data_IF_168180713729
#
_entry.id   IF_168180713729
#
_cell.length_a   1.000
_cell.length_b   1.000
_cell.length_c   1.000
_cell.angle_alpha   90.00
_cell.angle_beta   90.00
_cell.angle_gamma   90.00
#
_symmetry.space_group_name_H-M   'P 1'
#
loop_
_entity.id
_entity.type
_entity.pdbx_description
1 polymer ?
#
# COMPACT_ATOMS: atom_id res chain seq x y z
N UNK A 1 29.18 17.73 2.00
CA UNK A 1 29.39 16.76 3.14
C UNK A 1 28.68 15.38 3.17
N UNK A 2 29.52 14.75 2.48
CA UNK A 2 28.41 13.51 2.45
C UNK A 2 28.00 13.15 3.82
N UNK A 3 26.47 13.04 3.87
CA UNK A 3 25.89 12.19 5.18
C UNK A 3 26.02 10.66 4.77
N UNK A 4 26.98 10.85 5.60
CA UNK A 4 27.31 9.44 5.89
C UNK A 4 26.08 8.76 7.14
N UNK A 5 25.33 7.62 5.62
CA UNK A 5 24.34 6.98 6.10
C UNK A 5 24.32 6.35 7.71
N UNK A 6 23.93 7.15 8.72
CA UNK A 6 23.88 6.65 10.51
C UNK A 6 23.50 5.12 10.03
N UNK A 7 23.93 4.08 10.94
CA UNK A 7 23.58 2.72 10.69
C UNK A 7 22.60 2.57 12.46
N UNK A 8 21.85 2.19 11.99
CA UNK A 8 20.72 1.96 12.26
C UNK A 8 20.68 0.62 13.50
N UNK A 9 21.40 0.11 14.57
CA UNK A 9 21.46 -0.47 15.48
C UNK A 9 20.95 -0.71 16.08
N UNK A 10 20.41 -2.68 16.92
CA UNK A 10 20.14 -2.53 18.31
C UNK A 10 20.23 -1.72 19.16
N UNK A 11 21.54 -1.52 19.38
CA UNK A 11 22.43 -0.67 20.34
C UNK A 11 21.95 0.83 20.58
N UNK A 12 21.98 1.45 19.40
CA UNK A 12 21.09 2.76 18.95
C UNK A 12 19.55 2.57 19.37
N UNK A 13 18.74 1.94 19.03
CA UNK A 13 17.24 1.85 19.77
C UNK A 13 17.15 1.90 21.05
N UNK A 14 17.88 0.60 21.68
CA UNK A 14 17.95 0.60 23.08
C UNK A 14 18.27 2.30 23.64
N UNK A 15 19.37 2.80 23.32
CA UNK A 15 19.63 3.96 23.79
C UNK A 15 19.08 5.11 23.74
N UNK A 16 18.55 4.71 22.95
CA UNK A 16 17.06 6.30 22.32
C UNK A 16 16.07 5.91 23.09
N UNK A 17 15.40 4.71 23.38
CA UNK A 17 14.49 4.22 24.30
C UNK A 17 14.67 4.58 25.61
N UNK A 18 16.21 4.46 26.32
CA UNK A 18 16.46 4.65 27.49
C UNK A 18 16.66 5.95 27.67
N UNK A 19 16.84 6.81 26.82
CA UNK A 19 17.08 8.34 26.53
C UNK A 19 15.29 8.93 26.62
N UNK A 20 14.61 8.81 25.75
CA UNK A 20 13.21 9.31 25.67
C UNK A 20 12.24 8.44 25.95
N UNK A 21 11.79 7.38 25.93
CA UNK A 21 10.99 6.34 26.68
C UNK A 21 11.04 5.24 27.19
N UNK A 22 12.00 5.56 29.05
CA UNK A 22 12.48 5.14 29.99
C UNK A 22 11.79 3.56 30.22
N UNK A 23 10.18 3.98 30.45
CA UNK A 23 9.12 2.91 30.79
C UNK A 23 9.04 1.95 29.92
N UNK A 24 9.78 1.65 28.49
CA UNK A 24 9.74 0.73 27.04
C UNK A 24 11.12 0.08 27.08
N UNK A 25 12.05 0.68 27.71
CA UNK A 25 13.35 0.38 27.77
C UNK A 25 14.08 -1.02 27.84
N UNK A 26 13.06 -1.51 29.07
CA UNK A 26 13.43 -2.81 29.18
C UNK A 26 12.75 -3.87 28.18
N UNK A 27 12.18 -3.46 27.01
CA UNK A 27 11.29 -4.42 26.00
C UNK A 27 12.02 -5.19 25.02
N UNK A 28 12.37 -6.39 24.94
CA UNK A 28 13.20 -6.93 23.88
C UNK A 28 13.23 -6.29 22.52
N UNK A 29 14.15 -5.86 21.84
CA UNK A 29 14.24 -5.52 20.88
C UNK A 29 14.97 -6.64 19.79
N UNK A 30 14.15 -6.31 18.79
CA UNK A 30 14.61 -7.09 17.19
C UNK A 30 14.59 -6.69 15.84
N UNK A 31 15.04 -6.77 15.16
CA UNK A 31 15.23 -5.97 13.55
C UNK A 31 14.05 -6.92 13.07
N UNK A 32 13.50 -6.31 12.03
CA UNK A 32 12.43 -6.76 11.39
C UNK A 32 12.49 -6.51 9.87
N UNK A 33 12.06 -7.37 8.39
CA UNK A 33 12.21 -6.72 7.22
C UNK A 33 11.75 -5.25 7.66
N UNK A 34 11.98 -4.20 7.34
CA UNK A 34 11.44 -3.16 6.90
C UNK A 34 11.20 -2.85 5.42
N UNK A 35 10.93 -1.68 5.54
CA UNK A 35 10.35 -1.17 3.50
C UNK A 35 11.59 -0.59 3.25
N UNK A 36 11.50 0.82 2.05
CA UNK A 36 12.77 1.37 1.77
C UNK A 36 13.34 2.54 2.72
N UNK A 37 11.86 3.31 3.12
CA UNK A 37 12.34 4.45 3.58
C UNK A 37 12.01 4.27 5.19
N UNK A 38 12.29 3.39 5.50
CA UNK A 38 12.25 2.76 6.97
C UNK A 38 13.10 1.64 7.91
N UNK A 39 13.74 1.86 8.76
CA UNK A 39 13.82 0.36 9.35
C UNK A 39 13.10 -0.14 10.54
N UNK A 40 12.54 -1.11 10.45
CA UNK A 40 11.61 -1.70 11.70
C UNK A 40 12.13 -2.19 12.88
N UNK A 41 11.98 -2.06 13.66
CA UNK A 41 12.30 -2.93 15.01
C UNK A 41 11.29 -3.48 15.86
N UNK A 42 10.72 -4.77 16.30
CA UNK A 42 9.77 -5.06 17.30
C UNK A 42 10.33 -5.22 18.70
N UNK A 43 9.30 -3.96 19.05
CA UNK A 43 9.65 -4.07 20.63
C UNK A 43 8.66 -4.49 21.51
N UNK A 44 8.68 -5.74 22.26
CA UNK A 44 8.19 -6.94 22.83
C UNK A 44 7.11 -7.25 21.90
N UNK A 45 5.78 -7.56 22.09
CA UNK A 45 4.97 -8.39 21.64
C UNK A 45 3.78 -7.56 20.70
N UNK A 46 3.88 -6.55 21.46
CA UNK A 46 2.85 -5.46 21.13
C UNK A 46 3.18 -4.04 20.02
N UNK A 47 4.33 -3.86 20.68
CA UNK A 47 4.82 -2.47 19.39
C UNK A 47 6.17 -3.00 18.52
N UNK A 48 5.76 -1.61 17.56
CA UNK A 48 7.25 -1.32 16.79
C UNK A 48 8.13 -0.13 16.81
N UNK A 49 9.05 -0.41 16.69
CA UNK A 49 9.99 0.93 16.79
C UNK A 49 10.42 1.15 15.29
N UNK A 50 9.80 2.52 14.35
CA UNK A 50 10.26 2.64 13.18
C UNK A 50 10.93 3.83 13.09
N UNK A 51 11.94 3.86 12.56
CA UNK A 51 13.75 3.99 11.94
C UNK A 51 14.20 5.20 11.18
N UNK A 52 13.26 6.25 10.38
CA UNK A 52 13.34 6.98 9.15
C UNK A 52 14.89 6.60 8.71
N UNK A 53 14.74 6.14 7.13
CA UNK A 53 16.46 6.33 6.21
C UNK A 53 17.01 7.58 5.65
N UNK A 54 15.19 8.14 5.44
CA UNK A 54 15.41 9.14 4.62
C UNK A 54 14.83 10.52 4.72
N UNK A 55 15.50 11.13 4.10
CA UNK A 55 15.00 13.04 4.21
C UNK A 55 13.61 13.13 4.58
N UNK A 56 12.63 12.77 3.69
CA UNK A 56 11.71 13.31 3.54
C UNK A 56 10.38 12.22 4.95
N UNK A 57 11.13 11.21 5.37
CA UNK A 57 10.08 11.18 6.41
C UNK A 57 9.65 11.85 7.61
N UNK A 58 10.65 12.89 7.98
CA UNK A 58 9.47 13.68 9.06
C UNK A 58 8.36 14.39 8.64
N UNK A 59 8.28 14.21 7.64
CA UNK A 59 6.81 14.85 7.23
C UNK A 59 5.75 13.52 6.97
N UNK A 60 6.21 12.29 6.67
CA UNK A 60 5.58 10.98 6.62
C UNK A 60 4.84 10.64 8.00
N UNK A 61 6.23 10.86 8.98
CA UNK A 61 6.01 10.58 10.19
C UNK A 61 4.42 11.46 10.84
N UNK A 62 4.81 12.82 10.83
CA UNK A 62 4.03 13.88 11.24
C UNK A 62 2.18 13.54 10.82
N UNK A 63 2.38 13.25 9.16
CA UNK A 63 1.08 12.98 8.63
C UNK A 63 0.31 11.84 9.39
N UNK A 64 1.02 10.64 9.82
CA UNK A 64 0.83 9.45 9.96
C UNK A 64 0.47 9.50 11.71
N UNK A 65 1.14 10.52 12.24
CA UNK A 65 0.87 10.80 13.86
C UNK A 65 -0.30 11.79 14.00
N UNK A 66 -0.57 12.52 13.07
CA UNK A 66 -1.84 13.29 13.04
C UNK A 66 -3.37 12.59 12.57
N UNK A 67 -3.05 11.65 11.60
CA UNK A 67 -4.17 11.53 11.15
C UNK A 67 -4.38 9.59 11.30
N UNK A 68 -3.61 8.93 11.64
CA UNK A 68 -4.06 7.80 11.84
C UNK A 68 -4.71 7.38 13.42
N UNK A 69 -4.47 8.20 14.61
CA UNK A 69 -5.13 8.05 16.04
C UNK A 69 -6.84 8.49 15.56
N UNK A 70 -7.42 9.39 14.45
CA UNK A 70 -8.51 9.47 14.11
C UNK A 70 -8.55 8.35 13.27
N UNK A 71 -8.29 7.85 12.30
CA UNK A 71 -8.73 6.67 11.61
C UNK A 71 -9.03 5.18 12.13
N UNK A 72 -7.61 4.94 12.95
CA UNK A 72 -7.81 3.76 13.31
C UNK A 72 -8.82 3.22 14.11
N UNK A 73 -9.54 4.45 14.55
CA UNK A 73 -10.81 3.46 15.63
C UNK A 73 -12.52 3.46 14.68
N UNK A 74 -12.56 3.66 13.31
CA UNK A 74 -13.17 3.41 13.08
C UNK A 74 -12.87 2.96 11.71
N UNK A 75 -11.64 1.73 11.45
CA UNK A 75 -11.43 0.86 10.74
C UNK A 75 -11.66 -0.67 11.43
N UNK A 76 -12.07 -1.75 10.52
CA UNK A 76 -12.15 -2.75 10.79
C UNK A 76 -10.99 -3.75 11.08
N UNK A 77 -10.21 -3.31 10.41
CA UNK A 77 -9.07 -4.15 11.01
C UNK A 77 -8.06 -3.12 11.42
N UNK A 78 -7.25 -3.95 12.35
CA UNK A 78 -5.80 -3.60 12.85
C UNK A 78 -5.23 -2.86 11.89
N UNK A 79 -4.15 -1.32 12.45
CA UNK A 79 -3.63 -0.40 11.29
C UNK A 79 -2.62 -0.30 13.07
N UNK A 80 -1.11 0.04 12.18
CA UNK A 80 -0.02 0.96 12.80
C UNK A 80 -0.41 2.08 13.42
N UNK A 81 -0.78 2.63 14.98
CA UNK A 81 -1.07 3.40 15.69
C UNK A 81 -0.29 4.10 16.53
N UNK A 82 0.25 5.49 15.64
CA UNK A 82 1.12 6.09 16.86
C UNK A 82 1.10 5.65 18.69
N UNK A 83 2.10 5.18 19.00
CA UNK A 83 2.17 5.46 20.45
C UNK A 83 2.77 6.06 21.33
N UNK A 84 4.29 6.62 20.67
CA UNK A 84 5.13 7.54 21.10
C UNK A 84 5.65 7.98 19.94
N UNK A 85 6.10 9.26 20.04
CA UNK A 85 7.05 9.83 19.02
C UNK A 85 8.47 10.02 19.63
N UNK A 86 9.76 10.04 19.29
CA UNK A 86 11.06 9.97 19.69
C UNK A 86 11.39 11.35 18.66
N UNK A 87 11.87 12.18 19.51
CA UNK A 87 12.21 13.47 19.13
C UNK A 87 13.99 13.32 18.07
N UNK A 88 14.66 14.25 17.40
CA UNK A 88 15.96 14.30 16.88
C UNK A 88 17.05 14.24 18.09
N UNK A 89 18.10 14.16 18.00
CA UNK A 89 18.68 13.66 19.04
C UNK A 89 20.23 13.76 18.31
N UNK A 90 21.49 14.51 19.43
CA UNK A 90 22.55 14.19 18.55
C UNK A 90 23.48 12.32 18.11
N UNK A 91 22.26 11.50 18.87
CA UNK A 91 22.35 10.18 18.60
C UNK A 91 21.98 10.31 17.11
N UNK A 92 20.76 10.42 16.89
CA UNK A 92 19.89 10.27 15.58
C UNK A 92 19.20 11.39 15.45
N UNK A 93 19.83 11.73 14.20
CA UNK A 93 18.84 13.62 13.74
C UNK A 93 17.31 13.58 13.20
N UNK A 94 16.90 12.72 13.15
CA UNK A 94 15.70 12.58 13.13
C UNK A 94 14.96 11.94 13.39
N UNK A 95 13.60 12.46 13.86
CA UNK A 95 12.17 12.32 14.83
C UNK A 95 11.97 10.42 14.28
N UNK A 96 11.93 9.98 15.16
CA UNK A 96 10.97 8.31 14.90
C UNK A 96 10.10 7.90 15.69
N UNK A 97 9.55 6.76 15.52
CA UNK A 97 8.28 6.40 16.53
C UNK A 97 8.10 5.06 16.88
N UNK A 98 7.33 4.98 17.80
CA UNK A 98 6.46 3.87 18.44
C UNK A 98 5.40 3.92 18.49
N UNK A 99 5.38 2.80 17.24
CA UNK A 99 4.24 2.31 16.56
C UNK A 99 3.18 1.29 17.22
N UNK A 100 1.66 0.70 16.97
CA UNK A 100 1.43 -0.58 17.71
C UNK A 100 1.48 -1.37 16.40
N UNK A 101 1.94 -2.75 16.96
CA UNK A 101 1.96 -4.16 16.13
C UNK A 101 1.21 -4.51 15.47
N UNK A 102 1.11 -4.83 14.17
CA UNK A 102 0.09 -5.62 13.43
C UNK A 102 -0.05 -7.03 13.22
N UNK A 103 -0.25 -7.87 13.97
CA UNK A 103 -0.35 -9.32 14.03
C UNK A 103 -0.89 -9.80 12.73
N UNK A 104 0.50 -11.05 12.79
CA UNK A 104 -0.06 -11.45 10.75
C UNK A 104 0.94 -11.37 10.05
N UNK A 105 1.48 -12.27 9.09
CA UNK A 105 2.21 -12.13 7.98
C UNK A 105 1.81 -11.53 6.77
N UNK A 106 2.78 -10.47 5.92
CA UNK A 106 2.93 -9.97 4.64
C UNK A 106 1.76 -11.40 3.86
N UNK A 107 0.86 -10.75 3.02
CA UNK A 107 0.25 -11.03 1.59
C UNK A 107 1.43 -11.54 1.17
N UNK A 108 2.30 -10.85 0.55
CA UNK A 108 3.41 -11.16 -0.49
C UNK A 108 4.31 -12.80 0.22
N UNK A 109 3.77 -13.07 1.61
CA UNK A 109 4.87 -14.13 2.31
C UNK A 109 3.58 -15.51 2.60
N UNK A 110 2.64 -15.03 3.03
CA UNK A 110 1.39 -16.12 3.22
C UNK A 110 -0.34 -16.05 1.98
N UNK A 111 -0.43 -16.72 1.64
CA UNK A 111 -1.48 -17.04 0.82
C UNK A 111 -3.06 -16.40 1.27
N UNK A 112 -3.93 -16.13 1.02
CA UNK A 112 -5.21 -16.15 1.30
C UNK A 112 -5.77 -17.33 0.54
N UNK A 113 -6.33 -18.23 1.85
CA UNK A 113 -7.48 -19.38 1.42
C UNK A 113 -8.51 -19.16 1.92
N UNK A 114 -9.42 -18.05 2.23
CA UNK A 114 -10.68 -17.94 2.57
C UNK A 114 -11.08 -16.37 1.71
N UNK A 115 -11.15 -16.75 0.39
CA UNK A 115 -11.55 -15.54 -0.49
C UNK A 115 -12.52 -14.77 -0.55
N UNK A 116 -13.59 -15.53 0.05
CA UNK A 116 -15.08 -14.65 0.29
C UNK A 116 -14.35 -13.70 1.58
N UNK A 117 -14.35 -14.75 2.20
CA UNK A 117 -14.10 -13.97 3.42
C UNK A 117 -12.89 -12.08 3.56
N UNK A 118 -12.03 -12.69 2.85
CA UNK A 118 -11.29 -11.64 2.86
C UNK A 118 -11.90 -10.60 1.56
N UNK A 119 -12.58 -10.91 0.54
CA UNK A 119 -13.35 -9.89 0.07
C UNK A 119 -14.21 -8.90 0.83
N UNK A 120 -15.14 -9.55 1.81
CA UNK A 120 -16.07 -9.38 2.86
C UNK A 120 -14.99 -8.04 3.53
N UNK A 121 -14.02 -8.48 3.98
CA UNK A 121 -12.57 -8.13 5.09
C UNK A 121 -12.27 -6.62 4.63
N UNK A 122 -11.57 -6.64 3.08
CA UNK A 122 -10.99 -5.64 2.57
C UNK A 122 -12.08 -4.71 1.98
N UNK A 123 -13.04 -5.05 1.45
CA UNK A 123 -14.58 -4.12 0.95
C UNK A 123 -15.27 -3.60 2.48
N UNK A 124 -15.19 -4.09 3.70
CA UNK A 124 -15.70 -3.53 5.10
C UNK A 124 -14.62 -2.72 5.17
N UNK A 125 -13.16 -2.90 5.53
CA UNK A 125 -12.17 -2.15 5.58
C UNK A 125 -12.15 -0.74 4.60
N UNK A 126 -12.02 -1.11 3.41
CA UNK A 126 -12.58 0.19 2.23
C UNK A 126 -13.11 1.13 2.44
N UNK A 127 -14.97 0.74 2.64
CA UNK A 127 -15.84 1.38 2.65
C UNK A 127 -15.80 2.39 4.02
N UNK A 128 -14.97 1.70 5.12
CA UNK A 128 -14.80 2.29 6.54
C UNK A 128 -13.50 3.15 6.11
N UNK A 129 -12.53 2.93 5.34
CA UNK A 129 -11.44 4.39 5.78
C UNK A 129 -12.03 5.37 4.35
N UNK A 130 -12.76 4.93 2.79
CA UNK A 130 -13.24 5.79 2.10
C UNK A 130 -14.46 6.87 2.78
N UNK A 131 -13.92 7.41 4.24
CA UNK A 131 -15.03 8.48 4.34
C UNK A 131 -14.61 9.79 3.71
N UNK A 132 -15.40 10.50 3.74
CA UNK A 132 -14.71 11.67 3.04
C UNK A 132 -14.00 13.11 3.96
N UNK A 133 -12.84 13.19 3.29
CA UNK A 133 -11.46 13.88 4.14
C UNK A 133 -12.09 15.23 4.35
N UNK A 134 -11.63 16.06 5.02
CA UNK A 134 -11.28 17.57 5.72
C UNK A 134 -10.58 17.83 4.45
N UNK A 135 -10.67 19.14 4.76
CA UNK A 135 -10.35 20.16 3.89
C UNK A 135 -8.27 20.20 3.97
N UNK A 136 -7.87 19.72 5.24
CA UNK A 136 -6.62 19.97 5.56
C UNK A 136 -6.05 18.20 5.59
N UNK A 137 -6.84 17.66 4.65
CA UNK A 137 -6.16 16.01 4.71
C UNK A 137 -5.01 16.26 3.67
N UNK A 138 -4.30 15.76 3.42
CA UNK A 138 -3.12 15.55 2.70
C UNK A 138 -3.42 15.39 1.64
N UNK A 139 -2.90 16.44 0.27
CA UNK A 139 -3.03 15.75 -1.27
C UNK A 139 -1.87 14.97 -1.43
N UNK A 140 -1.57 14.56 -2.70
CA UNK A 140 -0.31 13.57 -2.74
C UNK A 140 -0.15 14.10 -4.23
N UNK A 141 1.25 14.73 -4.41
CA UNK A 141 1.50 15.04 -6.00
C UNK A 141 2.06 13.99 -6.76
N UNK A 142 2.36 12.60 -6.14
CA UNK A 142 2.62 11.63 -7.17
C UNK A 142 1.78 10.41 -7.58
N UNK A 143 0.64 9.89 -6.37
CA UNK A 143 -0.76 9.60 -6.30
C UNK A 143 -1.98 10.23 -6.30
N UNK A 144 -3.31 9.70 -6.59
CA UNK A 144 -4.17 10.23 -7.05
C UNK A 144 -4.91 10.86 -8.27
N UNK A 145 -3.74 10.80 -9.03
CA UNK A 145 -3.69 11.60 -10.63
C UNK A 145 -4.99 10.45 -11.21
N UNK A 146 -6.24 11.06 -12.60
CA UNK A 146 -6.59 10.49 -13.20
C UNK A 146 -5.81 9.36 -13.95
N UNK A 147 -5.98 8.19 -14.56
CA UNK A 147 -5.53 7.21 -15.39
C UNK A 147 -4.69 7.94 -16.84
N UNK A 148 -5.60 8.83 -17.70
CA UNK A 148 -5.06 9.67 -18.25
C UNK A 148 -3.39 10.34 -17.85
N UNK A 149 -3.41 11.23 -16.55
CA UNK A 149 -2.32 12.12 -16.41
C UNK A 149 -1.27 10.75 -16.01
N UNK A 150 -1.28 9.40 -15.52
CA UNK A 150 -0.56 8.59 -15.62
C UNK A 150 0.58 7.67 -16.56
N UNK A 151 -0.42 7.74 -17.60
CA UNK A 151 0.55 7.16 -18.99
C UNK A 151 1.37 6.75 -19.25
N UNK A 152 2.38 7.95 -19.11
CA UNK A 152 3.76 7.92 -19.08
C UNK A 152 4.33 7.11 -18.22
N UNK A 153 4.24 6.52 -17.34
CA UNK A 153 4.54 5.74 -16.01
C UNK A 153 3.83 4.68 -16.28
N UNK A 154 2.59 4.42 -16.76
CA UNK A 154 2.03 2.89 -17.38
C UNK A 154 3.26 2.64 -18.41
N UNK A 155 3.26 3.34 -19.87
CA UNK A 155 3.87 3.15 -20.68
C UNK A 155 5.44 2.69 -20.26
N UNK A 156 6.31 3.32 -19.45
CA UNK A 156 7.66 3.16 -18.96
C UNK A 156 7.67 1.66 -17.98
N UNK A 157 6.77 1.47 -17.32
CA UNK A 157 6.78 0.11 -16.75
C UNK A 157 6.76 -0.80 -17.53
N UNK A 158 5.61 -0.44 -18.66
CA UNK A 158 5.48 -1.58 -20.01
C UNK A 158 6.66 -2.39 -20.83
N UNK A 159 7.54 -0.93 -21.14
CA UNK A 159 8.64 -0.97 -21.22
C UNK A 159 9.68 -1.47 -21.37
N UNK A 160 9.86 -1.26 -19.49
CA UNK A 160 11.07 -1.60 -19.05
C UNK A 160 10.57 -3.79 -18.49
N UNK A 161 9.53 -3.89 -18.49
CA UNK A 161 9.51 -5.55 -18.35
C UNK A 161 10.30 -5.81 -19.55
N UNK A 162 11.07 -7.27 -19.31
CA UNK A 162 11.67 -7.89 -20.27
C UNK A 162 10.46 -8.97 -20.72
N UNK A 163 11.26 -8.84 -22.51
CA UNK A 163 10.76 -9.45 -23.36
C UNK A 163 10.02 -11.18 -22.45
N UNK A 164 8.86 -11.77 -22.88
CA UNK A 164 8.58 -12.71 -21.86
C UNK A 164 8.28 -12.43 -20.78
N UNK A 165 8.81 -11.95 -19.84
CA UNK A 165 7.89 -11.45 -18.42
C UNK A 165 7.18 -11.16 -18.21
N UNK A 166 6.14 -10.29 -18.95
CA UNK A 166 4.44 -10.17 -18.72
C UNK A 166 3.84 -11.46 -18.57
N UNK A 167 4.06 -12.22 -19.29
CA UNK A 167 3.10 -13.20 -19.50
C UNK A 167 1.73 -13.29 -19.70
N UNK A 168 1.68 -11.76 -20.72
CA UNK A 168 0.24 -11.80 -20.72
C UNK A 168 0.27 -10.74 -22.34
N UNK A 169 -0.70 -10.79 -23.12
CA UNK A 169 -0.84 -10.35 -24.49
C UNK A 169 -0.79 -8.22 -23.98
N UNK A 170 -0.02 -7.97 -24.31
CA UNK A 170 0.48 -6.37 -24.11
C UNK A 170 -0.63 -5.38 -24.98
N UNK A 171 -1.41 -5.91 -25.94
CA UNK A 171 -2.22 -5.52 -26.57
C UNK A 171 -3.46 -5.01 -25.48
N UNK A 172 -4.01 -6.53 -24.90
CA UNK A 172 -5.05 -6.61 -23.73
C UNK A 172 -4.81 -6.19 -22.69
N UNK A 173 -3.64 -5.51 -22.77
CA UNK A 173 -2.94 -4.45 -21.28
C UNK A 173 -3.38 -2.76 -21.66
N UNK A 174 -2.77 -2.84 -22.86
CA UNK A 174 -3.31 -1.39 -23.37
C UNK A 174 -4.76 -0.95 -23.48
N UNK A 175 -5.75 -1.97 -23.99
CA UNK A 175 -7.03 -1.81 -24.13
C UNK A 175 -7.52 -1.39 -22.69
N UNK A 176 -7.01 -2.51 -21.70
CA UNK A 176 -7.51 -2.22 -20.08
C UNK A 176 -6.83 -0.59 -19.46
N UNK A 177 -5.59 -0.33 -19.73
CA UNK A 177 -5.71 1.41 -19.94
C UNK A 177 -6.39 2.32 -20.53
N UNK A 178 -6.21 2.13 -21.74
CA UNK A 178 -7.15 2.99 -22.65
C UNK A 178 -8.51 3.72 -22.02
N UNK A 179 -9.05 2.25 -21.85
CA UNK A 179 -10.40 2.14 -21.37
C UNK A 179 -10.30 3.16 -19.92
N UNK A 180 -9.69 2.48 -19.52
CA UNK A 180 -9.26 3.88 -17.76
C UNK A 180 -8.52 5.43 -17.86
N UNK A 181 -8.32 5.05 -19.15
CA UNK A 181 -7.98 6.46 -19.63
C UNK A 181 -8.97 7.58 -19.83
N UNK A 182 -9.68 7.17 -20.32
CA UNK A 182 -11.03 7.05 -21.04
C UNK A 182 -12.41 7.85 -20.17
N UNK A 183 -12.34 6.65 -19.37
CA UNK A 183 -13.75 6.78 -18.05
C UNK A 183 -13.34 8.30 -17.51
N UNK A 184 -14.62 9.04 -17.10
CA UNK A 184 -14.70 10.12 -16.56
C UNK A 184 -14.22 10.25 -15.25
N UNK A 185 -13.80 11.40 -15.03
CA UNK A 185 -12.56 11.82 -13.59
C UNK A 185 -14.02 11.39 -12.70
N UNK A 186 -13.56 11.09 -10.92
CA UNK A 186 -13.93 11.36 -10.01
C UNK A 186 -14.38 13.18 -9.74
N UNK A 187 -15.62 13.26 -9.22
CA UNK A 187 -16.51 14.45 -8.92
C UNK A 187 -16.92 14.20 -7.94
N UNK A 188 -16.66 13.38 -7.37
CA UNK A 188 -17.52 13.55 -5.44
C UNK A 188 -16.54 14.10 -4.56
N UNK A 189 -16.33 14.50 -3.63
CA UNK A 189 -15.46 14.64 -2.36
C UNK A 189 -14.23 13.75 -2.38
N UNK A 190 -13.04 14.39 -1.90
CA UNK A 190 -12.23 13.54 -1.64
C UNK A 190 -12.54 12.44 -0.28
N UNK A 191 -12.22 11.29 -1.00
CA UNK A 191 -12.06 10.66 0.43
C UNK A 191 -10.73 9.94 0.80
N UNK A 192 -10.19 9.97 2.09
CA UNK A 192 -9.35 9.15 2.19
C UNK A 192 -9.54 7.97 2.12
N UNK A 193 -7.98 7.45 1.48
CA UNK A 193 -7.10 6.41 0.86
C UNK A 193 -5.93 6.10 1.65
N UNK A 194 -5.59 4.83 1.50
CA UNK A 194 -4.19 4.27 2.33
C UNK A 194 -3.27 4.88 1.01
N UNK A 195 -3.47 5.21 -0.29
CA UNK A 195 -2.83 5.25 -1.39
C UNK A 195 -1.47 4.37 -1.96
N UNK A 196 -1.57 3.44 -1.31
CA UNK A 196 -0.28 2.32 -1.37
C UNK A 196 -0.72 0.65 -1.44
N UNK A 197 -1.73 0.51 -1.44
CA UNK A 197 -2.52 -1.02 -1.45
C UNK A 197 -1.55 -2.05 -2.33
N UNK A 198 -0.83 -3.03 -1.88
CA UNK A 198 -0.14 -3.94 -2.30
C UNK A 198 0.30 -5.00 -1.30
N UNK A 199 0.19 -6.35 -2.05
CA UNK A 199 0.69 -7.95 -1.05
C UNK A 199 1.04 -7.21 0.23
N UNK A 200 2.44 -6.41 0.06
CA UNK A 200 3.63 -6.19 1.50
C UNK A 200 3.27 -5.64 2.28
N UNK A 201 1.86 -4.17 2.02
CA UNK A 201 1.14 -3.65 3.04
C UNK A 201 0.08 -4.29 3.73
N UNK A 202 -0.56 -5.90 3.60
CA UNK A 202 -1.29 -6.06 3.98
C UNK A 202 -1.29 -7.33 5.18
N UNK A 203 -1.31 -7.82 5.87
CA UNK A 203 -0.90 -9.01 6.51
C UNK A 203 -2.39 -9.81 6.59
N UNK A 204 -2.07 -11.40 6.81
CA UNK A 204 -2.77 -12.26 6.64
C UNK A 204 -2.51 -13.04 7.98
N UNK A 205 -3.31 -13.42 8.68
CA UNK A 205 -3.80 -14.75 9.72
C UNK A 205 -5.04 -15.76 9.45
N UNK A 206 -4.78 -17.14 9.64
CA UNK A 206 -5.75 -18.00 9.75
C UNK A 206 -6.34 -17.58 7.92
N UNK A 207 -6.01 -17.40 7.01
CA UNK A 207 -5.79 -17.66 5.89
C UNK A 207 -7.01 -16.15 5.06
N UNK A 208 -7.11 -15.59 5.71
CA UNK A 208 -7.74 -14.04 5.39
C UNK A 208 -6.88 -13.01 5.85
N UNK A 209 -7.46 -11.74 5.44
CA UNK A 209 -6.49 -10.43 6.08
C UNK A 209 -6.72 -10.17 7.10
N UNK A 210 -5.92 -10.02 7.97
CA UNK A 210 -5.96 -9.10 9.42
C UNK A 210 -5.35 -8.07 9.85
N UNK A 211 -5.02 -7.27 8.99
CA UNK A 211 -4.66 -5.79 9.06
C UNK A 211 -4.04 -5.09 7.92
N UNK A 212 -3.75 -4.36 8.16
CA UNK A 212 -3.10 -2.93 7.05
C UNK A 212 -2.15 -2.42 7.57
N UNK A 213 -1.08 -1.88 6.97
CA UNK A 213 -0.11 -1.50 7.29
C UNK A 213 0.67 -0.27 6.51
N UNK A 214 2.02 0.23 6.61
CA UNK A 214 1.85 1.58 5.91
C UNK A 214 1.61 2.30 5.35
N UNK A 215 0.86 3.19 6.18
CA UNK A 215 0.12 4.01 5.94
C UNK A 215 0.73 5.74 5.42
N UNK A 216 2.13 5.46 5.15
CA UNK A 216 2.90 6.94 5.10
C UNK A 216 2.42 7.66 3.63
N UNK A 217 1.91 6.57 2.56
CA UNK A 217 1.46 7.34 1.53
C UNK A 217 -0.30 7.60 1.33
N UNK A 218 -0.65 7.94 2.90
CA UNK A 218 -2.38 8.35 2.77
C UNK A 218 -2.59 9.20 2.49
N UNK A 219 -3.33 9.71 1.49
CA UNK A 219 -4.08 10.81 0.65
C UNK A 219 -5.53 11.13 0.94
N UNK A 220 -6.21 12.27 0.49
CA UNK A 220 -7.63 12.55 -0.22
C UNK A 220 -7.00 12.51 -1.54
N UNK A 221 -8.47 11.69 -1.86
CA UNK A 221 -8.53 11.70 -3.59
C UNK A 221 -9.64 10.77 -3.84
N UNK A 222 -9.23 10.25 -5.51
CA UNK A 222 -10.52 8.80 -5.93
C UNK A 222 -10.17 7.99 -5.40
N UNK A 223 -11.30 6.97 -5.02
CA UNK A 223 -11.12 6.00 -4.77
C UNK A 223 -11.00 5.00 -5.15
N UNK A 224 -10.83 4.89 -6.31
CA UNK A 224 -10.08 4.12 -7.43
C UNK A 224 -8.73 3.79 -7.51
N UNK A 225 -8.26 4.62 -6.82
CA UNK A 225 -6.75 4.34 -6.16
C UNK A 225 -6.70 2.78 -4.90
N UNK A 226 -7.45 2.99 -4.38
CA UNK A 226 -7.31 1.87 -3.33
C UNK A 226 -8.08 0.76 -3.79
N UNK A 227 -9.16 0.72 -4.85
CA UNK A 227 -10.33 -0.03 -5.11
C UNK A 227 -9.44 -1.03 -6.25
N UNK A 228 -8.34 -0.89 -6.68
CA UNK A 228 -7.03 -1.35 -7.51
C UNK A 228 -7.02 -2.84 -6.84
N UNK A 229 -7.22 -2.58 -5.15
CA UNK A 229 -6.65 -3.61 -4.58
C UNK A 229 -7.30 -5.02 -4.69
N UNK A 230 -8.69 -4.27 -5.54
CA UNK A 230 -9.63 -5.83 -5.52
C UNK A 230 -8.71 -6.66 -6.55
N UNK A 231 -8.15 -6.51 -7.44
CA UNK A 231 -7.39 -7.16 -8.23
C UNK A 231 -6.12 -7.21 -8.00
N UNK A 232 -5.60 -6.81 -6.94
CA UNK A 232 -3.87 -6.50 -6.64
C UNK A 232 -3.94 -7.97 -5.59
N UNK A 233 -4.91 -7.57 -4.35
CA UNK A 233 -4.86 -8.65 -3.11
C UNK A 233 -5.59 -9.75 -3.38
N UNK A 234 -6.76 -9.50 -3.69
CA UNK A 234 -7.69 -10.98 -3.77
C UNK A 234 -7.54 -12.18 -4.59
N UNK A 235 -8.24 -13.34 -4.17
CA UNK A 235 -7.39 -14.46 -5.36
C UNK A 235 -8.35 -14.58 -6.13
N UNK A 236 -8.21 -15.21 -7.63
CA UNK A 236 -9.55 -15.33 -8.78
C UNK A 236 -11.12 -15.51 -8.16
N UNK A 237 -11.81 -14.89 -8.63
CA UNK A 237 -12.97 -15.09 -8.40
C UNK A 237 -13.82 -14.19 -6.81
N UNK A 238 -12.53 -13.54 -6.51
CA UNK A 238 -13.67 -12.62 -5.31
C UNK A 238 -14.06 -11.40 -5.69
N UNK A 239 -13.17 -10.78 -6.54
CA UNK A 239 -13.45 -9.78 -7.21
C UNK A 239 -14.92 -9.39 -7.05
N UNK A 240 -15.83 -9.75 -7.44
CA UNK A 240 -17.53 -9.96 -7.33
C UNK A 240 -17.87 -9.65 -6.21
N UNK A 241 -17.61 -10.60 -5.65
CA UNK A 241 -18.44 -10.72 -3.95
C UNK A 241 -17.59 -9.05 -3.33
N UNK A 242 -16.18 -8.51 -3.66
CA UNK A 242 -15.40 -7.25 -3.05
C UNK A 242 -16.47 -6.10 -3.73
N UNK A 243 -16.81 -6.03 -5.11
CA UNK A 243 -17.62 -4.87 -5.08
C UNK A 243 -19.27 -5.16 -4.53
N UNK A 244 -19.42 -6.41 -4.54
CA UNK A 244 -20.92 -6.72 -3.42
C UNK A 244 -21.07 -5.86 -2.52
N UNK A 245 -20.16 -6.45 -1.45
CA UNK A 245 -20.04 -5.75 -0.58
C UNK A 245 -19.63 -4.59 0.02
N UNK A 246 -18.54 -4.08 -1.18
CA UNK A 246 -17.96 -2.38 -0.56
C UNK A 246 -19.56 -1.85 -0.96
N UNK A 247 -20.18 -2.22 -1.91
CA UNK A 247 -21.40 -1.12 -2.23
C UNK A 247 -21.25 -0.46 -3.45
N UNK A 248 -22.01 0.74 -3.87
CA UNK A 248 -22.00 1.43 -4.92
C UNK A 248 -20.40 2.10 -5.32
N UNK A 249 -20.27 1.47 -6.42
CA UNK A 249 -18.85 2.17 -7.29
C UNK A 249 -19.74 2.50 -8.65
N UNK A 250 -19.72 3.67 -8.89
CA UNK A 250 -19.88 3.80 -10.27
C UNK A 250 -18.91 3.76 -11.42
N UNK A 251 -19.46 3.04 -12.60
CA UNK A 251 -18.81 2.18 -13.25
C UNK A 251 -17.99 2.97 -13.97
N UNK A 252 -17.20 4.41 -13.74
CA UNK A 252 -16.24 5.01 -14.32
C UNK A 252 -14.93 5.15 -12.92
N UNK A 253 -15.46 4.97 -11.84
CA UNK A 253 -14.71 4.50 -10.97
C UNK A 253 -13.94 3.04 -11.48
N UNK A 254 -15.06 1.97 -11.47
CA UNK A 254 -14.20 0.68 -11.40
C UNK A 254 -13.42 0.84 -13.00
N UNK A 255 -13.77 1.50 -14.01
CA UNK A 255 -12.69 1.52 -15.00
C UNK A 255 -11.48 2.11 -14.76
N UNK A 256 -11.60 3.35 -14.15
CA UNK A 256 -9.95 3.61 -13.33
C UNK A 256 -9.70 2.80 -12.55
N UNK A 257 -10.37 2.20 -11.47
CA UNK A 257 -9.71 1.04 -10.53
C UNK A 257 -8.94 -0.37 -11.47
N UNK A 258 -9.75 -0.43 -12.25
CA UNK A 258 -9.08 -1.71 -13.35
C UNK A 258 -7.90 -1.50 -13.92
N UNK A 259 -7.50 0.21 -14.61
CA UNK A 259 -6.39 0.51 -15.01
C UNK A 259 -5.22 1.19 -14.17
N UNK A 260 -5.63 1.41 -13.14
CA UNK A 260 -4.95 1.27 -11.94
C UNK A 260 -4.05 0.40 -11.29
N UNK A 261 -5.06 -0.95 -11.54
CA UNK A 261 -5.05 -2.35 -11.07
C UNK A 261 -3.66 -2.81 -12.34
N UNK A 262 -3.82 -2.66 -13.00
CA UNK A 262 -2.84 -3.03 -14.43
C UNK A 262 -1.72 -2.37 -14.12
N UNK A 263 -1.37 -0.86 -14.26
CA UNK A 263 -0.25 -0.23 -13.70
C UNK A 263 0.62 -0.83 -12.56
N UNK A 264 0.12 -0.90 -11.25
CA UNK A 264 0.50 -1.39 -10.28
C UNK A 264 0.95 -2.53 -10.63
N UNK A 265 0.17 -3.56 -11.23
CA UNK A 265 0.58 -5.26 -11.64
C UNK A 265 1.50 -4.96 -12.07
N UNK A 266 2.10 -4.00 -13.28
CA UNK A 266 3.40 -4.25 -13.89
C UNK A 266 4.81 -3.38 -13.54
N UNK A 267 4.43 -2.40 -12.34
CA UNK A 267 5.50 -1.78 -10.96
C UNK A 267 5.80 -2.85 -10.37
N UNK A 268 4.40 -4.75 -9.82
CA UNK A 268 4.91 -5.39 -9.08
C UNK A 268 6.14 -6.28 -10.30
N UNK A 269 5.59 -6.57 -11.07
CA UNK A 269 6.34 -7.29 -12.36
C UNK A 269 7.95 -6.96 -12.29
N UNK A 270 7.81 -5.85 -12.26
CA UNK A 270 9.02 -4.88 -12.83
C UNK A 270 10.05 -5.32 -11.48
N UNK A 271 9.65 -4.65 -10.31
CA UNK A 271 10.66 -4.75 -8.98
C UNK A 271 10.78 -6.70 -8.68
N UNK A 272 9.83 -7.61 -9.28
CA UNK A 272 10.02 -8.94 -9.02
C UNK A 272 11.36 -9.16 -10.09
N UNK A 273 10.93 -8.68 -11.50
CA UNK A 273 12.68 -8.98 -12.34
C UNK A 273 14.00 -7.88 -11.67
N UNK A 274 13.73 -6.96 -11.20
CA UNK A 274 14.42 -6.11 -10.31
C UNK A 274 15.64 -6.83 -9.23
N UNK A 275 14.89 -7.36 -8.72
CA UNK A 275 14.62 -8.01 -7.41
C UNK A 275 15.48 -9.74 -7.85
N UNK A 276 15.15 -10.26 -8.94
CA UNK A 276 15.64 -11.34 -9.78
C UNK A 276 17.34 -11.10 -10.12
N UNK A 277 17.52 -9.56 -10.53
CA UNK A 277 19.23 -9.59 -10.90
C UNK A 277 19.77 -8.86 -10.27
N UNK A 278 19.48 -9.01 -8.80
CA UNK A 278 19.98 -8.41 -7.40
C UNK A 278 20.25 -6.77 -6.96
N UNK A 279 19.18 -6.25 -8.27
CA UNK A 279 18.84 -4.55 -8.09
C UNK A 279 18.58 -4.27 -6.91
N UNK A 280 19.35 -3.34 -6.52
CA UNK A 280 18.91 -2.87 -4.62
C UNK A 280 17.58 -2.44 -4.83
N UNK A 281 16.68 -2.81 -4.31
CA UNK A 281 15.53 -1.93 -3.85
C UNK A 281 14.45 -2.97 -4.42
N UNK A 282 14.85 -4.06 -5.53
CA UNK A 282 13.74 -5.31 -6.21
C UNK A 282 13.31 -5.95 -5.10
N UNK A 283 12.37 -6.91 -5.34
CA UNK A 283 11.85 -8.07 -4.59
C UNK A 283 11.31 -8.63 -5.21
N UNK A 284 11.84 -10.08 -5.08
CA UNK A 284 12.02 -11.15 -6.50
C UNK A 284 10.45 -11.62 -6.19
N UNK A 285 9.71 -11.78 -5.03
CA UNK A 285 8.51 -11.75 -4.71
C UNK A 285 7.23 -11.57 -4.91
N UNK A 286 7.51 -10.60 -6.01
CA UNK A 286 6.64 -9.13 -6.37
C UNK A 286 6.32 -9.78 -7.63
N UNK A 287 7.10 -10.62 -8.62
CA UNK A 287 6.96 -10.54 -9.97
C UNK A 287 5.54 -12.11 -9.97
N UNK A 288 5.76 -12.98 -9.54
CA UNK A 288 4.72 -13.62 -9.40
C UNK A 288 3.47 -13.12 -9.28
N UNK A 289 3.19 -12.55 -8.36
CA UNK A 289 1.73 -11.67 -7.50
C UNK A 289 1.75 -10.75 -8.25
N UNK A 290 2.27 -9.92 -9.11
CA UNK A 290 1.82 -8.76 -10.21
C UNK A 290 1.61 -9.80 -11.25
N UNK A 291 2.08 -11.14 -11.66
CA UNK A 291 1.55 -11.72 -12.76
C UNK A 291 0.09 -12.07 -12.90
N UNK A 292 0.62 -12.40 -11.40
CA UNK A 292 -1.39 -13.21 -10.73
C UNK A 292 -2.55 -12.04 -10.93
N UNK A 293 -1.86 -10.90 -10.23
CA UNK A 293 -3.11 -9.64 -10.16
C UNK A 293 -3.19 -9.37 -11.47
N UNK A 294 -2.66 -9.16 -12.70
CA UNK A 294 -2.44 -9.16 -13.97
C UNK A 294 -3.22 -9.73 -14.59
N UNK A 295 -3.28 -10.96 -14.05
CA UNK A 295 -4.29 -12.04 -15.27
C UNK A 295 -5.75 -11.79 -14.64
N UNK A 296 -5.80 -11.42 -13.18
CA UNK A 296 -7.24 -11.26 -12.94
C UNK A 296 -8.16 -9.99 -13.38
N UNK A 297 -6.78 -8.85 -13.56
CA UNK A 297 -6.92 -7.77 -14.24
C UNK A 297 -7.97 -7.94 -15.89
N UNK A 298 -6.97 -8.93 -16.29
CA UNK A 298 -7.42 -9.23 -18.09
C UNK A 298 -8.66 -10.32 -18.06
N UNK A 299 -8.70 -11.33 -17.13
CA UNK A 299 -9.98 -12.00 -16.98
C UNK A 299 -11.72 -10.86 -16.75
N UNK A 300 -10.89 -10.30 -15.87
CA UNK A 300 -12.30 -9.37 -15.50
C UNK A 300 -13.16 -8.55 -17.23
N UNK A 301 -14.47 -9.06 -17.06
CA UNK A 301 -15.12 -8.87 -18.34
C UNK A 301 -14.91 -6.98 -18.44
N UNK A 302 -14.56 -6.42 -19.74
CA UNK A 302 -14.67 -4.87 -20.47
C UNK A 302 -16.02 -4.69 -20.13
N UNK A 303 -16.78 -4.24 -19.32
CA UNK A 303 -18.34 -3.57 -19.61
C UNK A 303 -18.43 -2.61 -20.58
N UNK A 304 -18.71 -3.14 -21.83
CA UNK A 304 -18.97 -2.10 -22.91
C UNK A 304 -20.03 -1.10 -22.56
N UNK A 305 -20.31 -0.27 -22.83
CA UNK A 305 -21.39 0.34 -22.44
C UNK A 305 -22.61 -0.02 -22.95
N UNK A 306 -23.35 -0.39 -22.73
CA UNK A 306 -24.72 -0.56 -23.27
C UNK A 306 -24.77 0.60 -24.77
N UNK A 307 -24.88 -0.04 -26.01
CA UNK A 307 -25.22 1.50 -26.73
C UNK A 307 -26.78 2.15 -26.78
N UNK A 308 -26.42 3.27 -26.18
CA UNK A 308 -27.23 4.60 -26.48
C UNK A 308 -28.67 4.08 -27.59
N UNK A 309 -29.37 4.08 -26.81
CA UNK A 309 -30.63 4.08 -27.45
C UNK A 309 -31.22 5.06 -28.14
#
# INVERSE_FOLDING_TARGET
MTDSAIEITEELVHDLLKDQHPDLADLPVREVAGGWGNQMWRLGDELAVRMPRTEDAPELLRKECRWLPVLAPRLPLPVPTPVRIGEPSARFPRPWSIMTWVHGEPLDSAPITRGDHAADTLAGFLRALHAEAPAEAPASSDRGAHPKECTDGFENFLHAIDPGGLAADVRAVRDVWDDAAAAPAWEGPPLWLHGDLHPANVVVSDGTLSGVIDFDAMFAGDPAWDLAAAWLLLPAGAGSRFFEVYGPADEATVRRARGLAAMKSLFLILMGQNGQRGIPGGKPAWGPAGRAALGRVLASPLRRPAPAS
#
